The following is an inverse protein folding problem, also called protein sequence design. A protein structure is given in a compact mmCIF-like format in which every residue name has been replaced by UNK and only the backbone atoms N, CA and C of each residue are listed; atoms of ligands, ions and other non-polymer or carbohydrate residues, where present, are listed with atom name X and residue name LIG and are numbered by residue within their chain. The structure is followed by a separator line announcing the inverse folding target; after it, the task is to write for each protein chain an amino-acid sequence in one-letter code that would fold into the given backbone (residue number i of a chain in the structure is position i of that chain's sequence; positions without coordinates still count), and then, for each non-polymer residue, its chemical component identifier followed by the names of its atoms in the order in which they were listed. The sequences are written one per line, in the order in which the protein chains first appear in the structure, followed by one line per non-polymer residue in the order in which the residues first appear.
data_IF_290009227187
#
_entry.id   IF_290009227187
#
_cell.length_a   1.000
_cell.length_b   1.000
_cell.length_c   1.000
_cell.angle_alpha   90.00
_cell.angle_beta   90.00
_cell.angle_gamma   90.00
#
_symmetry.space_group_name_H-M   'P 1'
#
loop_
_entity.id
_entity.type
_entity.pdbx_description
1 polymer ?
#
# COMPACT_ATOMS: atom_id res chain seq x y z
N UNK A 1 -65.78 45.77 -37.23
CA UNK A 1 -65.83 45.81 -35.80
C UNK A 1 -66.06 44.67 -34.55
N UNK A 2 -64.98 44.15 -34.49
CA UNK A 2 -64.12 44.67 -33.93
C UNK A 2 -62.76 43.75 -33.45
N UNK A 3 -61.73 43.70 -33.65
CA UNK A 3 -60.17 43.14 -33.24
C UNK A 3 -59.87 42.77 -31.77
N UNK A 4 -60.05 42.06 -31.02
CA UNK A 4 -59.30 41.74 -29.92
C UNK A 4 -58.71 41.22 -30.09
N UNK A 5 -57.40 41.89 -29.37
CA UNK A 5 -55.78 41.12 -29.00
C UNK A 5 -55.87 40.18 -28.49
N UNK A 6 -54.76 39.02 -28.11
CA UNK A 6 -54.37 38.14 -27.28
C UNK A 6 -53.06 38.88 -27.09
N UNK A 7 -52.45 39.10 -26.28
CA UNK A 7 -51.17 39.44 -25.79
C UNK A 7 -50.92 38.08 -24.82
N UNK A 8 -49.40 37.69 -24.93
CA UNK A 8 -49.25 36.35 -24.45
C UNK A 8 -48.74 36.28 -23.11
N UNK A 9 -49.19 35.85 -21.71
CA UNK A 9 -48.61 35.64 -20.60
C UNK A 9 -47.28 35.07 -20.63
N UNK A 10 -46.61 35.98 -19.96
CA UNK A 10 -44.82 35.56 -19.91
C UNK A 10 -44.57 34.78 -18.34
N UNK A 11 -43.94 33.83 -18.54
CA UNK A 11 -43.95 32.81 -17.76
C UNK A 11 -42.25 33.11 -17.55
N UNK A 12 -41.94 33.76 -15.80
CA UNK A 12 -40.72 34.05 -15.59
C UNK A 12 -40.16 32.65 -15.36
N UNK A 13 -38.53 32.38 -15.40
CA UNK A 13 -38.21 30.86 -15.33
C UNK A 13 -38.23 31.13 -13.56
N UNK A 14 -38.44 29.88 -12.97
CA UNK A 14 -37.96 29.32 -11.41
C UNK A 14 -36.64 29.24 -11.16
N UNK A 15 -35.72 30.12 -10.90
CA UNK A 15 -34.26 30.11 -10.48
C UNK A 15 -34.30 29.10 -9.35
N UNK A 16 -34.13 28.16 -9.39
CA UNK A 16 -34.13 26.79 -8.48
C UNK A 16 -32.33 26.81 -8.18
N UNK A 17 -32.25 27.53 -7.08
CA UNK A 17 -30.98 26.96 -6.16
C UNK A 17 -29.95 25.66 -6.30
N UNK A 18 -28.83 25.12 -6.28
CA UNK A 18 -28.71 24.01 -6.24
C UNK A 18 -28.41 23.69 -5.00
N UNK A 19 -29.10 22.76 -4.60
CA UNK A 19 -28.56 21.78 -3.37
C UNK A 19 -27.34 21.59 -3.46
N UNK A 20 -26.61 22.10 -2.02
CA UNK A 20 -25.44 21.65 -1.89
C UNK A 20 -25.13 20.29 -1.80
N UNK A 21 -25.02 19.27 -2.96
CA UNK A 21 -24.66 17.90 -2.49
C UNK A 21 -23.29 18.07 -1.81
N UNK A 22 -23.18 17.11 -0.65
CA UNK A 22 -22.00 17.00 -0.08
C UNK A 22 -21.09 16.19 -1.04
N UNK A 23 -20.47 16.39 -1.72
CA UNK A 23 -19.36 15.62 -3.23
C UNK A 23 -18.18 15.44 -1.97
N UNK A 24 -17.77 13.61 -2.41
CA UNK A 24 -17.46 13.14 -1.88
C UNK A 24 -15.72 14.35 -2.60
N UNK A 25 -15.00 14.70 -1.67
CA UNK A 25 -13.69 15.31 -2.25
C UNK A 25 -13.00 14.82 -3.68
N UNK A 26 -13.32 15.53 -4.45
CA UNK A 26 -12.30 14.66 -5.90
C UNK A 26 -10.88 14.36 -5.75
N UNK A 27 -10.31 13.27 -5.79
CA UNK A 27 -8.64 13.21 -5.14
C UNK A 27 -7.70 13.35 -6.54
N UNK A 28 -8.48 14.41 -7.45
CA UNK A 28 -7.48 15.12 -8.56
C UNK A 28 -6.49 15.65 -8.30
N UNK A 29 -5.39 15.66 -8.88
CA UNK A 29 -4.64 15.97 -8.48
C UNK A 29 -4.40 16.86 -9.61
N UNK A 30 -4.06 18.68 -9.80
CA UNK A 30 -3.88 19.00 -10.96
C UNK A 30 -2.12 19.03 -11.76
N UNK A 31 -2.24 19.31 -12.89
CA UNK A 31 -1.34 18.86 -13.61
C UNK A 31 -0.13 20.14 -13.02
N UNK A 32 -0.40 21.79 -12.75
CA UNK A 32 0.53 22.36 -11.92
C UNK A 32 0.86 21.92 -10.15
N UNK A 33 0.36 20.87 -9.98
CA UNK A 33 0.47 20.28 -8.21
C UNK A 33 1.52 19.57 -8.50
N UNK A 34 1.53 18.76 -9.88
CA UNK A 34 2.43 17.86 -9.93
C UNK A 34 4.21 18.31 -10.43
N UNK A 35 4.00 19.56 -11.31
CA UNK A 35 4.57 20.13 -12.05
C UNK A 35 5.78 20.91 -11.07
N UNK A 36 5.40 21.46 -10.03
CA UNK A 36 5.90 22.28 -8.79
C UNK A 36 6.34 20.48 -7.48
N UNK A 37 5.85 19.73 -7.67
CA UNK A 37 5.68 18.91 -6.98
C UNK A 37 7.41 18.25 -6.69
N UNK A 38 8.13 18.57 -5.97
CA UNK A 38 9.50 18.14 -4.98
C UNK A 38 9.95 16.55 -6.02
N UNK A 39 8.87 15.69 -5.67
CA UNK A 39 9.01 13.81 -6.63
C UNK A 39 8.93 14.55 -7.74
N UNK A 40 8.52 14.98 -8.69
CA UNK A 40 8.60 15.15 -9.66
C UNK A 40 10.04 15.84 -10.41
N UNK A 41 10.82 16.70 -9.37
CA UNK A 41 12.02 17.24 -10.06
C UNK A 41 13.16 15.99 -9.37
N UNK A 42 12.86 15.58 -8.63
CA UNK A 42 13.63 14.00 -7.98
C UNK A 42 13.92 13.06 -9.22
N UNK A 43 12.54 12.64 -9.98
CA UNK A 43 12.11 11.84 -11.25
C UNK A 43 13.03 12.39 -12.51
N UNK A 44 12.72 13.61 -12.42
CA UNK A 44 12.81 14.52 -13.99
C UNK A 44 14.84 14.55 -13.67
N UNK A 45 15.56 14.25 -12.81
CA UNK A 45 16.74 14.58 -12.56
C UNK A 45 17.50 13.20 -12.54
N UNK A 46 16.24 11.89 -12.44
CA UNK A 46 17.22 10.83 -11.75
C UNK A 46 16.77 9.57 -12.54
N UNK A 47 15.75 9.24 -12.56
CA UNK A 47 14.81 8.16 -13.52
C UNK A 47 13.79 8.74 -14.03
N UNK A 48 13.69 10.14 -15.13
CA UNK A 48 12.98 10.17 -15.71
C UNK A 48 13.65 9.26 -17.50
N UNK A 49 13.26 9.24 -18.56
CA UNK A 49 12.94 8.22 -19.74
C UNK A 49 14.38 9.44 -19.66
N UNK A 50 14.97 10.84 -19.72
CA UNK A 50 16.01 11.71 -20.43
C UNK A 50 16.84 10.98 -19.41
N UNK A 51 17.03 10.90 -18.10
CA UNK A 51 17.67 10.82 -17.14
C UNK A 51 18.69 9.05 -17.32
N UNK A 52 17.55 8.48 -17.94
CA UNK A 52 17.87 7.29 -18.05
C UNK A 52 18.85 7.15 -19.07
N UNK A 53 18.71 7.98 -20.41
CA UNK A 53 19.13 8.22 -21.91
C UNK A 53 20.54 8.77 -21.51
N UNK A 54 20.83 9.67 -20.50
CA UNK A 54 21.74 10.09 -20.02
C UNK A 54 22.68 9.34 -18.87
N UNK A 55 22.21 8.16 -18.75
CA UNK A 55 23.20 7.18 -17.98
C UNK A 55 23.58 7.72 -16.37
N UNK A 56 22.38 8.46 -15.81
CA UNK A 56 22.31 8.77 -14.51
C UNK A 56 22.89 8.06 -13.81
N UNK A 57 23.68 8.00 -12.48
CA UNK A 57 23.55 6.75 -11.71
C UNK A 57 23.08 6.65 -10.67
N UNK A 58 22.77 5.44 -10.08
CA UNK A 58 21.83 5.04 -9.14
C UNK A 58 22.27 5.60 -7.62
N UNK A 59 21.34 6.39 -7.12
CA UNK A 59 22.15 6.73 -5.82
C UNK A 59 21.19 6.10 -4.62
N UNK A 60 21.23 5.60 -3.79
CA UNK A 60 20.39 4.28 -2.84
C UNK A 60 20.15 5.77 -1.62
N UNK A 61 20.66 6.44 -1.53
CA UNK A 61 20.20 7.95 -0.57
C UNK A 61 19.26 8.70 -0.90
N UNK A 62 18.99 8.52 -2.33
CA UNK A 62 17.29 8.85 -3.01
C UNK A 62 16.11 8.41 -2.38
N UNK A 63 16.52 7.01 -2.08
CA UNK A 63 15.53 5.96 -2.28
C UNK A 63 15.65 6.55 -0.30
N UNK A 64 16.37 6.09 0.59
CA UNK A 64 16.44 6.53 1.55
C UNK A 64 15.78 7.91 1.95
N UNK A 65 15.82 9.12 1.26
CA UNK A 65 14.92 10.44 1.78
C UNK A 65 13.96 10.26 0.92
N UNK A 66 13.31 10.00 -0.33
CA UNK A 66 11.77 9.33 -0.39
C UNK A 66 11.25 8.80 0.34
N UNK A 67 11.79 7.39 1.07
CA UNK A 67 11.16 6.79 2.63
C UNK A 67 10.86 8.14 3.60
N UNK A 68 12.08 8.39 4.18
CA UNK A 68 11.68 9.29 5.20
C UNK A 68 11.33 10.26 5.23
N UNK A 69 10.70 11.10 4.02
CA UNK A 69 10.12 12.38 4.05
C UNK A 69 8.71 12.26 3.20
N UNK A 70 8.59 11.02 2.22
CA UNK A 70 7.32 11.22 1.58
C UNK A 70 6.80 10.23 1.64
N UNK A 71 7.22 9.14 2.35
CA UNK A 71 6.16 7.77 2.51
C UNK A 71 5.99 7.68 4.18
N UNK A 72 7.17 7.26 5.06
CA UNK A 72 6.98 7.36 6.72
C UNK A 72 6.62 8.64 6.79
N UNK A 73 7.73 9.60 6.83
CA UNK A 73 7.28 11.17 7.47
C UNK A 73 5.60 11.93 6.92
N UNK A 74 5.18 11.26 6.13
CA UNK A 74 4.05 11.65 5.33
C UNK A 74 2.58 10.75 6.10
N UNK A 75 3.29 9.53 6.96
CA UNK A 75 2.62 8.28 7.50
C UNK A 75 1.56 7.80 5.75
N UNK A 76 2.46 7.42 5.24
CA UNK A 76 2.17 6.88 3.76
C UNK A 76 0.86 7.31 3.36
N UNK A 77 0.71 8.49 3.50
CA UNK A 77 -0.23 9.64 2.88
C UNK A 77 -0.36 9.00 0.91
N UNK A 78 -1.52 8.37 0.73
CA UNK A 78 -1.95 8.70 -0.71
C UNK A 78 -1.81 8.99 -1.79
N UNK A 79 -1.90 10.36 -1.34
CA UNK A 79 -1.22 11.62 -2.48
C UNK A 79 0.04 11.34 -2.59
N UNK A 80 1.03 11.28 -1.85
CA UNK A 80 2.55 11.25 -1.79
C UNK A 80 2.56 9.35 -2.99
N UNK A 81 2.40 9.17 -2.41
CA UNK A 81 2.32 7.22 -3.33
C UNK A 81 1.69 6.86 -4.31
N UNK A 82 0.78 8.22 -5.23
CA UNK A 82 0.36 7.95 -6.11
C UNK A 82 1.23 8.85 -7.00
N UNK A 83 1.77 9.82 -6.16
CA UNK A 83 2.87 10.97 -7.05
C UNK A 83 4.09 9.95 -7.34
N UNK A 84 4.31 9.42 -6.33
CA UNK A 84 6.01 8.72 -6.79
C UNK A 84 5.51 6.93 -7.94
N UNK A 85 4.10 6.69 -7.95
CA UNK A 85 3.83 5.92 -9.07
C UNK A 85 3.76 6.60 -10.43
N UNK A 86 2.63 7.41 -9.99
CA UNK A 86 3.10 8.82 -11.72
C UNK A 86 4.40 9.02 -12.17
N UNK A 87 5.35 8.72 -11.32
CA UNK A 87 6.53 9.24 -11.92
C UNK A 87 7.37 8.03 -11.94
N UNK A 88 7.07 6.58 -12.45
CA UNK A 88 6.92 5.37 -12.26
C UNK A 88 8.47 5.00 -11.81
N UNK A 89 8.55 5.38 -10.31
CA UNK A 89 9.61 4.96 -9.09
C UNK A 89 9.91 3.93 -9.51
N UNK A 90 9.14 2.69 -9.14
CA UNK A 90 8.97 1.38 -8.89
C UNK A 90 9.96 0.95 -10.16
N UNK A 91 9.77 1.11 -11.32
CA UNK A 91 9.83 0.15 -12.81
C UNK A 91 11.11 0.96 -13.16
N UNK A 92 11.31 2.48 -12.80
CA UNK A 92 12.68 3.10 -13.36
C UNK A 92 13.71 2.75 -12.36
N UNK A 93 13.48 3.31 -10.94
CA UNK A 93 14.13 3.63 -9.99
C UNK A 93 14.57 2.40 -8.94
N UNK A 94 13.37 1.99 -8.37
CA UNK A 94 13.64 0.59 -7.36
C UNK A 94 14.18 -0.52 -7.75
N UNK A 95 12.80 -1.13 -8.62
CA UNK A 95 13.39 -2.50 -9.02
C UNK A 95 14.53 -2.61 -9.95
N UNK A 96 15.06 -1.98 -10.72
CA UNK A 96 16.50 -2.34 -11.65
C UNK A 96 17.56 -1.97 -10.86
N UNK A 97 17.29 -1.36 -9.88
CA UNK A 97 18.50 -0.94 -9.17
C UNK A 97 18.48 -1.87 -7.60
N UNK A 98 17.20 -3.04 -7.50
CA UNK A 98 17.31 -3.33 -6.30
C UNK A 98 18.64 -5.17 -6.27
N UNK A 99 18.90 -5.25 -5.77
CA UNK A 99 20.32 -6.12 -5.89
C UNK A 99 20.09 -6.93 -4.18
N UNK A 100 19.69 -8.02 -4.07
CA UNK A 100 20.24 -8.99 -2.91
C UNK A 100 21.04 -8.56 -2.03
N UNK A 101 21.13 -8.52 -0.56
CA UNK A 101 22.21 -8.15 0.08
C UNK A 101 22.32 -6.81 0.10
N UNK A 102 22.34 -5.84 -0.49
CA UNK A 102 22.42 -4.34 -0.25
C UNK A 102 21.25 -3.65 -0.68
N UNK A 103 19.99 -4.30 -0.61
CA UNK A 103 18.40 -3.60 -0.47
C UNK A 103 18.47 -3.24 0.87
N UNK A 104 18.05 -1.71 1.30
CA UNK A 104 17.66 -1.18 2.80
C UNK A 104 16.36 -1.44 2.61
N UNK A 105 15.56 -1.13 4.34
CA UNK A 105 14.34 -1.86 4.88
C UNK A 105 13.47 -0.53 3.92
N UNK A 106 13.97 1.08 3.71
CA UNK A 106 13.49 1.73 2.55
C UNK A 106 13.13 1.27 1.32
N UNK A 107 13.46 0.55 0.53
CA UNK A 107 13.87 0.37 -0.90
C UNK A 107 13.17 -0.88 -0.56
N UNK A 108 12.53 -1.90 0.65
CA UNK A 108 11.48 -2.89 0.67
C UNK A 108 10.07 -2.16 0.66
N UNK A 109 10.13 -1.45 1.70
CA UNK A 109 8.92 -0.91 2.13
C UNK A 109 8.55 0.24 1.05
N UNK A 110 9.37 1.04 0.24
CA UNK A 110 9.14 1.68 -0.67
C UNK A 110 8.38 1.14 -2.12
N UNK A 111 8.78 -0.47 -2.53
CA UNK A 111 8.58 -1.23 -3.48
C UNK A 111 7.14 -2.08 -2.79
N UNK A 112 6.53 -2.29 -1.73
CA UNK A 112 5.69 -3.11 -1.33
C UNK A 112 4.46 -1.79 -1.45
N UNK A 113 4.72 -0.74 -0.74
CA UNK A 113 3.90 0.94 -0.82
C UNK A 113 3.05 1.26 -2.54
N UNK A 114 4.23 1.01 -3.28
CA UNK A 114 3.76 0.95 -4.86
C UNK A 114 2.85 0.15 -5.03
N UNK A 115 3.53 -1.18 -5.02
CA UNK A 115 2.63 -2.32 -5.09
C UNK A 115 1.27 -2.61 -4.80
N UNK A 116 0.97 -2.12 -3.31
CA UNK A 116 -0.03 -1.73 -2.61
C UNK A 116 -1.25 -1.06 -3.79
N UNK A 117 -0.29 0.63 -3.84
CA UNK A 117 -1.22 1.32 -4.95
C UNK A 117 -1.20 0.88 -6.26
N UNK A 118 -0.21 0.05 -6.54
CA UNK A 118 -1.13 -0.48 -8.21
C UNK A 118 -2.01 -0.83 -8.20
N UNK A 119 -2.60 -2.03 -7.04
CA UNK A 119 -3.91 -2.67 -6.95
C UNK A 119 -4.90 -1.80 -6.38
N UNK A 120 -4.70 -0.95 -5.65
CA UNK A 120 -5.73 -0.22 -5.83
C UNK A 120 -6.18 0.61 -6.39
N UNK A 121 -5.13 1.06 -7.38
CA UNK A 121 -5.43 1.96 -8.68
C UNK A 121 -6.10 0.84 -10.11
N UNK A 122 -5.87 -0.43 -9.29
CA UNK A 122 -6.38 -1.73 -10.34
C UNK A 122 -5.24 -1.47 -11.38
N UNK A 123 -4.32 -1.47 -11.96
CA UNK A 123 -3.23 -1.57 -12.54
C UNK A 123 -2.53 -2.95 -12.62
N UNK A 124 -1.46 -3.38 -13.54
CA UNK A 124 -0.81 -4.74 -13.50
C UNK A 124 0.70 -4.23 -12.54
N UNK A 125 0.29 -4.97 -11.39
CA UNK A 125 1.45 -4.69 -10.45
C UNK A 125 2.69 -5.68 -10.54
N UNK A 126 2.42 -6.33 -11.40
CA UNK A 126 3.59 -7.45 -11.25
C UNK A 126 4.37 -7.67 -12.67
N UNK A 127 3.64 -7.03 -13.76
CA UNK A 127 4.71 -7.06 -14.89
C UNK A 127 5.90 -6.58 -14.61
N UNK A 128 6.49 -5.54 -13.73
CA UNK A 128 7.51 -4.91 -13.62
C UNK A 128 9.15 -5.78 -13.26
N UNK A 129 8.17 -7.11 -12.60
CA UNK A 129 9.64 -7.66 -11.83
C UNK A 129 10.06 -8.75 -12.48
N UNK A 130 8.80 -8.86 -13.84
CA UNK A 130 9.88 -10.29 -14.85
C UNK A 130 11.23 -9.72 -15.18
N UNK A 131 11.09 -8.11 -15.50
CA UNK A 131 12.41 -8.01 -15.64
C UNK A 131 13.80 -8.44 -15.01
N UNK A 132 13.52 -8.68 -13.74
CA UNK A 132 14.95 -9.68 -12.65
C UNK A 132 13.62 -10.31 -11.73
N UNK A 133 13.68 -11.77 -12.25
CA UNK A 133 12.77 -12.60 -11.80
C UNK A 133 13.14 -13.33 -10.33
N UNK A 134 14.71 -13.37 -10.96
CA UNK A 134 15.72 -13.81 -9.63
C UNK A 134 15.97 -13.30 -8.40
N UNK A 135 15.20 -12.00 -8.54
CA UNK A 135 15.55 -10.70 -7.21
C UNK A 135 14.34 -10.94 -6.57
N UNK A 136 13.45 -11.52 -6.86
CA UNK A 136 12.02 -11.25 -6.48
C UNK A 136 11.49 -12.64 -4.93
N UNK A 137 12.45 -13.47 -5.26
CA UNK A 137 12.63 -14.37 -4.20
C UNK A 137 13.15 -13.93 -2.79
N UNK A 138 14.05 -12.58 -3.26
CA UNK A 138 14.99 -12.26 -1.74
C UNK A 138 13.79 -11.17 -1.27
N UNK A 139 13.14 -10.11 -2.32
CA UNK A 139 12.39 -9.44 -1.79
C UNK A 139 11.16 -9.76 -1.16
N UNK A 140 11.00 -10.86 -1.64
CA UNK A 140 9.85 -11.54 -0.77
C UNK A 140 9.94 -12.30 0.60
N UNK A 141 10.97 -12.97 1.23
CA UNK A 141 11.88 -13.51 1.81
C UNK A 141 11.98 -12.27 3.20
N UNK A 142 12.92 -11.11 2.90
CA UNK A 142 12.41 -9.54 3.13
C UNK A 142 11.80 -9.17 3.68
N UNK A 143 10.06 -8.94 3.14
CA UNK A 143 9.15 -8.75 3.34
C UNK A 143 8.55 -9.85 4.65
N UNK A 144 8.72 -10.89 4.42
CA UNK A 144 8.62 -12.11 5.14
C UNK A 144 9.04 -11.32 6.98
N UNK A 145 10.35 -11.51 6.68
CA UNK A 145 11.13 -10.98 8.05
C UNK A 145 10.85 -9.92 8.80
N UNK A 146 10.43 -9.02 7.80
CA UNK A 146 9.89 -7.67 8.27
C UNK A 146 8.28 -7.58 8.82
N UNK A 147 7.63 -8.48 8.67
CA UNK A 147 6.76 -8.94 9.17
C UNK A 147 6.80 -9.46 10.68
N UNK A 148 8.11 -10.36 10.86
CA UNK A 148 8.22 -10.89 12.12
C UNK A 148 9.21 -10.61 13.02
N UNK A 149 9.69 -9.46 12.55
CA UNK A 149 10.36 -8.27 13.41
C UNK A 149 9.75 -7.71 14.42
N UNK A 150 10.67 -7.87 15.56
CA UNK A 150 9.43 -7.08 16.96
C UNK A 150 9.66 -5.50 16.51
N UNK A 151 11.13 -5.41 16.39
CA UNK A 151 11.66 -3.33 16.83
C UNK A 151 11.56 -2.71 15.97
N UNK A 152 11.68 -3.14 14.27
CA UNK A 152 12.35 -2.06 13.51
C UNK A 152 11.26 -1.90 12.37
N UNK A 153 9.92 -2.01 12.82
CA UNK A 153 8.49 -1.65 11.74
C UNK A 153 7.65 -1.22 12.60
N UNK A 154 7.02 0.05 12.64
CA UNK A 154 5.76 0.73 13.27
C UNK A 154 4.68 -0.36 12.36
N UNK A 155 3.50 -0.08 13.28
CA UNK A 155 2.25 -0.44 12.67
C UNK A 155 1.63 0.11 11.49
N UNK A 156 2.36 0.90 10.56
CA UNK A 156 1.95 1.24 9.29
C UNK A 156 2.51 0.58 8.69
N UNK A 157 3.93 0.68 9.03
CA UNK A 157 4.77 -0.32 8.11
C UNK A 157 4.68 -1.70 7.70
N UNK A 158 4.23 -1.81 9.18
CA UNK A 158 3.58 -3.57 9.24
C UNK A 158 2.46 -3.47 8.28
N UNK A 159 1.40 -3.02 8.62
CA UNK A 159 -0.19 -2.59 7.74
C UNK A 159 0.32 -2.33 6.03
N UNK A 160 1.67 -1.70 5.61
CA UNK A 160 1.75 -2.42 3.83
C UNK A 160 2.73 -3.60 3.98
N UNK A 161 3.57 -3.97 4.67
CA UNK A 161 3.61 -5.36 4.13
C UNK A 161 2.61 -6.47 4.35
N UNK A 162 1.47 -6.27 5.27
CA UNK A 162 0.82 -6.96 5.25
C UNK A 162 -0.31 -7.26 3.80
N UNK A 163 -0.72 -5.83 3.40
CA UNK A 163 -1.56 -5.32 2.87
C UNK A 163 -0.23 -6.35 1.36
N UNK A 164 0.90 -5.88 0.97
CA UNK A 164 1.53 -6.75 -0.23
C UNK A 164 1.40 -8.31 -0.18
N UNK A 165 1.93 -8.52 1.37
CA UNK A 165 1.54 -9.92 1.50
C UNK A 165 0.15 -10.61 0.89
N UNK A 166 -1.00 -9.78 1.11
CA UNK A 166 -2.51 -10.28 0.99
C UNK A 166 -2.36 -9.83 -0.65
N UNK A 167 -1.67 -9.31 -1.07
CA UNK A 167 -1.59 -9.26 -2.73
C UNK A 167 -1.21 -10.33 -3.42
N UNK A 168 0.25 -10.58 -2.67
CA UNK A 168 0.70 -11.86 -3.09
C UNK A 168 -0.40 -13.40 -3.01
N UNK A 169 -0.94 -13.36 -2.29
CA UNK A 169 -1.99 -14.36 -1.55
C UNK A 169 -2.63 -14.26 -2.52
N UNK A 170 -3.38 -13.17 -3.21
CA UNK A 170 -4.38 -12.89 -4.14
C UNK A 170 -3.57 -13.16 -5.44
N UNK A 171 -2.53 -13.61 -5.78
CA UNK A 171 -1.84 -13.45 -7.39
C UNK A 171 -1.27 -14.38 -7.45
N UNK A 172 -1.93 -15.91 -7.08
CA UNK A 172 -1.33 -17.51 -7.47
C UNK A 172 -1.52 -17.54 -8.75
N UNK A 173 -1.69 -17.01 -9.86
CA UNK A 173 -2.07 -17.17 -11.11
C UNK A 173 -0.82 -16.72 -11.89
N UNK A 174 0.10 -15.59 -11.22
CA UNK A 174 1.18 -15.24 -11.46
C UNK A 174 2.59 -16.21 -11.22
N UNK A 175 3.05 -16.88 -12.39
CA UNK A 175 3.93 -17.70 -11.91
C UNK A 175 4.55 -17.33 -10.63
N UNK A 176 5.38 -16.56 -10.87
CA UNK A 176 6.64 -15.63 -10.23
C UNK A 176 5.89 -15.31 -8.45
N UNK A 177 5.35 -15.59 -8.55
CA UNK A 177 4.59 -15.24 -7.08
C UNK A 177 4.32 -16.71 -6.37
N UNK A 178 3.64 -17.37 -7.50
CA UNK A 178 2.93 -18.77 -6.91
C UNK A 178 4.25 -19.69 -6.35
N UNK A 179 5.66 -19.59 -6.74
CA UNK A 179 6.44 -20.44 -6.52
C UNK A 179 6.82 -20.20 -5.73
N UNK A 180 6.98 -18.61 -4.55
CA UNK A 180 7.37 -18.33 -3.38
C UNK A 180 5.71 -18.47 -2.48
N UNK A 181 4.98 -18.49 -2.68
CA UNK A 181 3.22 -18.37 -1.94
C UNK A 181 3.12 -19.34 -1.37
N UNK A 182 3.36 -20.78 -2.28
CA UNK A 182 3.05 -21.90 -2.35
C UNK A 182 3.85 -22.36 -1.42
N UNK A 183 5.11 -22.28 -0.92
CA UNK A 183 6.00 -22.76 0.03
C UNK A 183 5.38 -22.48 1.31
N UNK A 184 4.51 -21.30 1.68
CA UNK A 184 4.18 -20.84 2.99
C UNK A 184 2.32 -21.76 3.02
N UNK A 185 1.96 -22.29 2.14
CA UNK A 185 0.74 -22.80 2.34
C UNK A 185 0.77 -24.16 1.62
N UNK A 186 1.87 -25.04 1.54
CA UNK A 186 1.63 -26.23 0.90
C UNK A 186 1.11 -27.53 1.83
N UNK A 187 0.81 -28.55 1.88
CA UNK A 187 -0.18 -30.00 1.89
C UNK A 187 1.02 -29.97 2.94
N UNK A 188 2.42 -30.36 2.47
CA UNK A 188 3.74 -30.65 3.14
C UNK A 188 4.04 -30.50 4.52
N UNK A 189 3.62 -28.94 4.65
CA UNK A 189 3.59 -28.48 5.79
C UNK A 189 2.89 -29.09 7.12
N UNK A 190 1.72 -30.01 7.05
CA UNK A 190 0.55 -30.52 7.90
C UNK A 190 0.61 -31.30 8.17
N UNK A 191 1.49 -32.35 6.96
CA UNK A 191 1.11 -33.84 6.98
C UNK A 191 1.76 -35.21 6.99
N UNK A 192 3.96 -34.50 6.70
CA UNK A 192 4.54 -35.99 6.87
C UNK A 192 5.71 -35.21 6.12
N UNK A 193 6.46 -34.80 7.52
CA UNK A 193 7.68 -33.59 7.47
C UNK A 193 9.11 -34.48 7.46
N UNK A 194 8.78 -35.65 8.66
CA UNK A 194 10.30 -36.11 9.07
C UNK A 194 10.44 -36.75 7.72
N UNK A 195 10.41 -37.86 7.02
CA UNK A 195 10.95 -38.09 5.97
C UNK A 195 12.13 -37.46 4.70
N UNK A 196 11.18 -36.27 4.68
CA UNK A 196 11.97 -35.48 3.36
C UNK A 196 12.96 -34.70 3.95
N UNK A 197 13.01 -34.41 5.66
CA UNK A 197 13.89 -33.57 6.09
C UNK A 197 15.23 -34.04 6.36
N UNK A 198 15.30 -35.51 6.44
CA UNK A 198 16.80 -36.23 6.60
C UNK A 198 17.38 -35.97 4.99
N UNK A 199 16.87 -35.57 4.17
CA UNK A 199 17.85 -35.07 2.92
C UNK A 199 17.78 -34.46 2.46
N UNK A 200 17.78 -32.88 3.33
CA UNK A 200 18.08 -31.49 2.88
C UNK A 200 19.16 -31.29 3.52
N UNK A 201 20.14 -30.38 2.94
CA UNK A 201 21.23 -29.41 3.64
C UNK A 201 20.62 -28.71 5.04
N UNK A 202 21.41 -28.37 5.87
CA UNK A 202 21.10 -27.70 7.31
C UNK A 202 20.51 -26.42 6.43
N UNK A 203 21.14 -25.39 5.21
CA UNK A 203 20.36 -24.38 4.71
C UNK A 203 18.85 -24.55 4.30
N UNK A 204 19.11 -25.86 3.85
CA UNK A 204 18.00 -25.75 3.07
C UNK A 204 16.46 -26.05 4.43
N UNK A 205 17.16 -27.14 5.22
CA UNK A 205 16.09 -26.96 6.12
C UNK A 205 15.55 -25.87 6.98
N UNK A 206 16.61 -25.16 7.64
CA UNK A 206 16.42 -24.06 8.05
C UNK A 206 15.43 -23.06 7.29
N UNK A 207 15.77 -23.10 5.93
CA UNK A 207 14.84 -22.20 4.88
C UNK A 207 13.20 -22.55 4.81
N UNK A 208 12.84 -24.24 4.93
CA UNK A 208 11.74 -24.68 4.78
C UNK A 208 10.99 -24.85 6.32
N UNK A 209 11.90 -24.92 7.49
CA UNK A 209 11.22 -24.61 9.00
C UNK A 209 10.56 -22.73 9.14
N UNK A 210 11.62 -22.38 8.60
CA UNK A 210 11.23 -20.91 8.43
C UNK A 210 9.44 -20.77 7.78
N UNK A 211 9.53 -21.14 6.60
CA UNK A 211 8.46 -21.04 5.56
C UNK A 211 7.28 -21.78 6.20
N UNK A 212 7.08 -22.68 6.62
CA UNK A 212 6.56 -23.97 7.34
C UNK A 212 6.05 -22.83 9.10
N UNK A 213 6.77 -22.50 9.41
CA UNK A 213 6.60 -22.09 10.94
C UNK A 213 5.72 -20.22 10.34
N UNK A 214 5.91 -19.63 9.06
CA UNK A 214 5.89 -17.97 8.84
C UNK A 214 4.22 -17.51 9.49
N UNK A 215 3.25 -18.32 8.65
CA UNK A 215 1.86 -18.53 9.44
C UNK A 215 1.70 -18.12 10.93
N UNK A 216 2.25 -19.30 11.34
CA UNK A 216 1.70 -19.21 12.84
C UNK A 216 2.66 -18.36 13.58
N UNK A 217 4.17 -18.10 13.39
CA UNK A 217 4.68 -17.01 14.24
C UNK A 217 3.87 -15.73 13.63
N UNK A 218 3.13 -15.37 12.65
CA UNK A 218 2.79 -14.32 12.31
C UNK A 218 1.70 -14.22 12.68
N UNK A 219 0.81 -14.93 13.33
CA UNK A 219 -0.90 -14.94 14.29
C UNK A 219 -0.22 -14.58 15.47
N UNK A 220 0.64 -15.81 16.28
CA UNK A 220 1.61 -14.81 17.40
C UNK A 220 1.24 -14.19 17.75
N UNK A 221 2.39 -13.46 16.76
CA UNK A 221 2.49 -11.55 17.01
C UNK A 221 1.40 -10.85 16.54
N UNK A 222 0.12 -11.01 15.75
CA UNK A 222 -1.05 -10.45 15.64
C UNK A 222 -1.43 -10.61 17.12
N UNK A 223 -1.74 -12.27 18.03
CA UNK A 223 -2.26 -12.39 19.33
C UNK A 223 -1.82 -11.20 20.40
N UNK A 224 -0.13 -11.46 20.33
CA UNK A 224 0.66 -10.44 21.14
C UNK A 224 0.02 -8.68 21.13
N UNK A 225 -0.62 -8.48 19.69
CA UNK A 225 -0.20 -6.95 19.23
C UNK A 225 -2.14 -6.78 19.96
N UNK A 226 -2.99 -7.69 19.67
CA UNK A 226 -3.88 -7.98 20.59
C UNK A 226 -4.59 -7.61 21.88
N UNK A 227 -3.87 -8.57 22.79
CA UNK A 227 -3.58 -8.30 23.78
C UNK A 227 -2.74 -7.05 24.89
N UNK A 228 -2.14 -6.19 23.69
CA UNK A 228 -1.42 -5.19 23.90
C UNK A 228 -2.50 -3.83 24.12
N UNK A 229 -3.72 -4.43 23.26
CA UNK A 229 -4.67 -3.32 23.63
C UNK A 229 -5.34 -3.03 24.43
N UNK A 230 -5.58 -1.87 25.23
CA UNK A 230 -6.49 -1.67 26.67
C UNK A 230 -7.52 -1.50 26.43
N UNK A 231 -8.51 -2.21 27.03
CA UNK A 231 -9.72 -2.40 26.68
C UNK A 231 -10.44 -0.71 27.57
N UNK A 232 -10.46 -0.08 26.41
CA UNK A 232 -11.40 1.75 26.50
C UNK A 232 -12.64 1.08 27.33
N UNK A 233 -12.89 1.53 28.88
CA UNK A 233 -14.34 1.03 29.24
C UNK A 233 -14.81 2.61 29.10
N UNK A 234 -15.60 3.28 28.20
CA UNK A 234 -15.98 4.04 28.28
C UNK A 234 -17.56 4.07 28.92
N UNK A 235 -17.43 4.64 30.59
CA UNK A 235 -18.46 5.07 31.27
C UNK A 235 -19.43 6.13 30.69
N UNK A 236 -20.32 5.53 30.20
CA UNK A 236 -21.52 6.66 30.35
C UNK A 236 -22.10 7.21 31.40
N UNK A 237 -21.24 8.24 31.88
CA UNK A 237 -21.25 9.29 33.17
C UNK A 237 -21.61 10.48 32.81
N UNK A 238 -22.53 10.54 32.20
CA UNK A 238 -23.43 12.03 31.82
C UNK A 238 -24.49 11.57 31.20
N UNK A 239 -25.34 11.62 32.05
CA UNK A 239 -27.10 12.05 32.01
C UNK A 239 -28.17 11.62 32.94
N UNK A 240 -27.66 11.74 34.32
CA UNK A 240 -28.80 11.69 35.01
C UNK A 240 -29.01 12.87 35.71
N UNK A 241 -29.85 14.00 35.15
CA UNK A 241 -30.32 14.86 35.08
C UNK A 241 -30.79 15.92 34.18
N UNK A 242 -31.75 15.67 33.71
CA UNK A 242 -32.11 16.68 32.38
C UNK A 242 -33.91 15.93 32.09
N UNK A 243 -34.45 14.49 32.92
CA UNK A 243 -35.23 14.36 31.98
C UNK A 243 -36.92 14.68 32.43
N UNK A 244 -36.92 16.00 33.55
CA UNK A 244 -38.62 16.59 34.32
C UNK A 244 -38.24 17.64 34.15
N UNK A 245 -38.83 18.17 32.78
CA UNK A 245 -39.54 19.46 32.10
C UNK A 245 -39.47 19.59 30.83
N UNK A 246 -41.26 19.51 30.25
CA UNK A 246 -41.52 19.39 29.30
C UNK A 246 -42.75 19.20 28.73
N UNK A 247 -43.78 19.54 29.44
CA UNK A 247 -45.77 18.59 28.82
C UNK A 247 -46.35 20.21 29.30
N UNK A 248 -46.45 20.95 28.55
CA UNK A 248 -47.97 21.99 28.49
C UNK A 248 -48.74 20.45 27.67
N UNK A 249 -49.86 20.97 28.72
CA UNK A 249 -51.79 20.88 28.89
C UNK A 249 -51.43 20.68 27.33
#
# INVERSE_FOLDING_TARGET
METVKEEPIESKPIESKPLKSVGKKSSAITVEQIQEDRITELAFKNWSPEARKNNVPFKPQIVEEIYQKELAGSNFSTKRIMMLEFSRYLENYLWPNYKRGKATTAHVMSIAALVNEKFQERVPAWEGFKSLPDEFPYLFKQVLDLCLSSSTVTYKETTVLLIFLIHCFNSLEVELIRERVQRLVSLPIWTNLLLRDSKLSQEELEVVEFERQFLARLIDKFYEILDSIPFKKKIFTHCNGALKKCMPF
#
